data_IF_590873859752
#
_entry.id   IF_590873859752
#
_cell.length_a   1.000
_cell.length_b   1.000
_cell.length_c   1.000
_cell.angle_alpha   90.00
_cell.angle_beta   90.00
_cell.angle_gamma   90.00
#
_symmetry.space_group_name_H-M   'P 1'
#
loop_
_entity.id
_entity.type
_entity.pdbx_description
1 polymer ?
#
# COMPACT_ATOMS: atom_id res chain seq x y z
N UNK A 1 -21.86 58.46 16.00
CA UNK A 1 -22.12 58.94 17.41
C UNK A 1 -21.64 57.74 18.47
N UNK A 2 -20.65 58.29 19.04
CA UNK A 2 -20.18 58.17 20.79
C UNK A 2 -19.46 56.69 20.70
N UNK A 3 -18.24 56.59 20.69
CA UNK A 3 -17.25 57.15 21.25
C UNK A 3 -17.11 56.50 23.12
N UNK A 4 -16.73 55.58 23.62
CA UNK A 4 -15.66 55.63 24.81
C UNK A 4 -14.84 54.72 25.17
N UNK A 5 -13.73 53.92 24.87
CA UNK A 5 -12.21 54.57 25.28
C UNK A 5 -12.37 54.77 26.95
N UNK A 6 -10.86 53.63 26.80
CA UNK A 6 -9.79 54.12 28.72
C UNK A 6 -10.43 52.62 29.63
N UNK A 7 -9.55 52.41 30.52
CA UNK A 7 -8.11 52.23 30.69
C UNK A 7 -7.23 51.07 31.56
N UNK A 8 -6.38 51.05 30.87
CA UNK A 8 -5.42 50.48 31.66
C UNK A 8 -5.44 50.24 33.72
N UNK A 9 -4.66 49.34 33.98
CA UNK A 9 -4.22 49.84 35.40
C UNK A 9 -3.01 48.28 35.61
N UNK A 10 -1.51 48.87 35.49
CA UNK A 10 -0.47 48.31 35.81
C UNK A 10 -0.39 48.21 37.23
N UNK A 11 -0.15 46.97 37.38
CA UNK A 11 0.75 46.95 39.00
C UNK A 11 1.80 45.44 38.71
N UNK A 12 2.91 46.22 39.01
CA UNK A 12 4.37 45.49 39.11
C UNK A 12 4.63 44.96 40.88
N UNK A 13 4.90 43.70 41.26
CA UNK A 13 5.54 43.93 42.48
C UNK A 13 6.51 43.11 42.68
N UNK A 14 7.95 43.12 42.59
CA UNK A 14 9.19 42.29 42.97
C UNK A 14 9.30 41.21 44.35
N UNK A 15 9.99 40.20 43.82
CA UNK A 15 11.23 39.58 45.11
C UNK A 15 10.31 38.89 46.18
N UNK A 16 10.82 37.66 46.54
CA UNK A 16 12.00 37.26 46.67
C UNK A 16 12.81 35.76 46.60
N UNK A 17 13.78 35.33 46.13
CA UNK A 17 14.18 34.24 46.24
C UNK A 17 14.56 33.25 47.67
N UNK A 18 14.40 32.02 47.91
CA UNK A 18 15.25 31.03 48.86
C UNK A 18 14.42 29.48 47.91
N UNK A 19 15.57 28.68 47.19
CA UNK A 19 16.68 27.84 48.05
C UNK A 19 15.99 26.82 48.51
N UNK A 20 16.62 25.43 47.71
CA UNK A 20 16.41 23.81 48.21
C UNK A 20 15.92 22.75 48.33
N UNK A 21 15.26 21.99 47.83
CA UNK A 21 14.85 20.83 47.90
C UNK A 21 14.07 19.61 46.74
N UNK A 22 14.62 19.19 46.55
CA UNK A 22 15.20 17.45 46.10
C UNK A 22 13.53 17.11 45.62
N UNK A 23 12.96 16.20 44.70
CA UNK A 23 12.52 15.26 44.37
C UNK A 23 11.02 15.14 43.56
N UNK A 24 10.81 14.82 42.59
CA UNK A 24 9.93 13.59 41.77
C UNK A 24 9.23 14.46 40.79
N UNK A 25 8.59 13.72 39.31
CA UNK A 25 8.02 13.54 38.93
C UNK A 25 7.77 14.73 37.62
N UNK A 26 8.53 14.92 36.75
CA UNK A 26 8.15 15.12 35.61
C UNK A 26 6.55 14.54 34.75
N UNK A 27 5.52 15.15 35.16
CA UNK A 27 4.55 13.98 35.02
C UNK A 27 4.35 15.02 33.14
N UNK A 28 4.82 14.23 32.01
CA UNK A 28 4.75 14.83 31.21
C UNK A 28 3.45 13.67 30.39
N UNK A 29 2.93 14.88 29.81
CA UNK A 29 1.18 14.69 29.47
C UNK A 29 1.65 14.37 27.84
N UNK A 30 1.88 12.91 27.71
CA UNK A 30 1.70 11.99 26.31
C UNK A 30 0.60 12.29 25.66
N UNK A 31 0.33 12.71 24.44
CA UNK A 31 -0.45 12.99 23.46
C UNK A 31 -0.69 11.53 22.92
N UNK A 32 -1.12 10.62 23.37
CA UNK A 32 -1.46 9.63 23.07
C UNK A 32 -2.48 9.91 20.99
N UNK A 33 -1.69 9.76 19.99
CA UNK A 33 -1.86 9.60 18.40
C UNK A 33 -2.00 7.76 18.83
N UNK A 34 -3.17 7.89 18.17
CA UNK A 34 -3.99 6.09 18.57
C UNK A 34 -2.94 6.03 16.99
N UNK A 35 -1.91 5.20 16.55
CA UNK A 35 -1.30 4.26 16.02
C UNK A 35 -2.04 2.88 15.90
N UNK A 36 -3.16 2.35 14.78
CA UNK A 36 -3.78 1.37 14.64
C UNK A 36 -1.72 -0.01 14.71
N UNK A 37 -1.72 -0.30 15.75
CA UNK A 37 -0.55 -0.98 15.95
C UNK A 37 -1.40 -2.45 15.25
N UNK A 38 -0.44 -2.70 13.99
CA UNK A 38 -0.48 -4.33 13.15
C UNK A 38 -0.33 -4.61 14.74
N UNK A 39 -1.29 -6.09 14.78
CA UNK A 39 -0.67 -7.07 16.08
C UNK A 39 0.45 -7.80 15.76
N UNK A 40 1.92 -7.55 16.07
CA UNK A 40 2.61 -8.03 15.71
C UNK A 40 2.61 -9.39 16.91
N UNK A 41 1.77 -10.68 16.84
CA UNK A 41 2.01 -11.48 17.26
C UNK A 41 3.53 -11.78 18.53
N UNK A 42 3.75 -11.73 19.58
CA UNK A 42 5.04 -11.78 20.09
C UNK A 42 5.48 -12.99 19.82
N UNK A 43 6.92 -12.79 20.09
CA UNK A 43 7.86 -13.83 20.06
C UNK A 43 8.50 -14.31 18.87
N UNK A 44 8.94 -13.39 17.83
CA UNK A 44 10.38 -14.24 17.31
C UNK A 44 11.13 -13.94 17.93
N UNK A 45 12.40 -14.54 18.75
CA UNK A 45 13.44 -14.62 19.66
C UNK A 45 14.46 -13.80 18.58
N UNK A 46 14.91 -12.34 19.55
CA UNK A 46 16.00 -11.50 19.06
C UNK A 46 17.54 -12.38 18.43
N UNK A 47 16.97 -13.84 18.86
CA UNK A 47 18.93 -14.17 18.74
C UNK A 47 18.88 -14.94 17.65
N UNK A 48 18.01 -15.71 16.86
CA UNK A 48 18.07 -16.57 15.93
C UNK A 48 17.09 -16.66 14.91
N UNK A 49 17.29 -15.64 13.76
CA UNK A 49 16.62 -15.34 12.49
C UNK A 49 16.00 -16.24 11.78
N UNK A 50 14.85 -16.66 11.46
CA UNK A 50 14.49 -17.76 11.05
C UNK A 50 14.94 -18.32 9.84
N UNK A 51 15.45 -19.33 9.64
CA UNK A 51 16.01 -20.08 8.71
C UNK A 51 15.12 -20.69 7.45
N UNK A 52 13.97 -20.86 7.91
CA UNK A 52 12.96 -21.93 6.89
C UNK A 52 11.48 -21.17 7.02
N UNK A 53 11.75 -20.33 5.90
CA UNK A 53 10.49 -19.05 5.74
C UNK A 53 9.73 -19.54 4.82
N UNK A 54 8.37 -19.59 5.11
CA UNK A 54 7.17 -20.29 3.97
C UNK A 54 6.62 -18.60 3.73
N UNK A 55 6.28 -18.21 2.86
CA UNK A 55 5.94 -17.17 2.19
C UNK A 55 4.40 -17.09 2.22
N UNK A 56 3.56 -17.08 2.47
CA UNK A 56 2.19 -17.33 0.94
C UNK A 56 1.07 -15.80 1.17
N UNK A 57 2.45 -14.86 0.63
CA UNK A 57 1.88 -13.44 -0.17
C UNK A 57 2.83 -13.47 -1.13
N UNK A 58 2.57 -12.82 -2.34
CA UNK A 58 3.52 -12.66 -3.43
C UNK A 58 3.52 -11.61 -2.93
N UNK A 59 3.20 -10.54 -2.51
CA UNK A 59 3.76 -8.79 -1.64
C UNK A 59 4.78 -9.37 -0.68
N UNK A 60 4.79 -10.15 -0.23
CA UNK A 60 5.43 -10.26 1.28
C UNK A 60 6.83 -11.30 0.89
N UNK A 61 6.32 -12.08 -0.60
CA UNK A 61 7.60 -12.61 -1.03
C UNK A 61 8.51 -11.52 -1.51
N UNK A 62 8.08 -10.57 -2.38
CA UNK A 62 8.74 -9.50 -3.16
C UNK A 62 9.60 -8.32 -1.50
N UNK A 63 9.13 -8.36 -0.83
CA UNK A 63 9.74 -7.58 -0.09
C UNK A 63 11.07 -8.55 1.09
N UNK A 64 10.53 -10.10 1.34
CA UNK A 64 11.23 -11.06 1.88
C UNK A 64 12.60 -10.62 0.61
N UNK A 65 12.63 -10.79 -0.97
CA UNK A 65 13.21 -11.07 -1.57
C UNK A 65 14.63 -9.71 -1.44
N UNK A 66 13.51 -8.48 -1.63
CA UNK A 66 14.34 -7.02 -1.71
C UNK A 66 14.93 -7.16 -0.19
N UNK A 67 14.76 -7.44 0.63
CA UNK A 67 15.80 -7.15 2.16
C UNK A 67 16.54 -8.02 2.07
N UNK A 68 17.09 -9.30 1.19
CA UNK A 68 18.00 -9.93 1.23
C UNK A 68 17.76 -10.82 1.76
N UNK A 69 16.38 -11.46 2.24
CA UNK A 69 15.90 -12.74 3.08
C UNK A 69 15.62 -13.90 2.05
N UNK A 70 15.56 -14.08 0.75
CA UNK A 70 15.84 -14.93 0.07
C UNK A 70 16.47 -16.83 0.44
N UNK A 71 17.73 -16.40 1.00
CA UNK A 71 17.91 -17.97 1.37
C UNK A 71 17.57 -18.73 2.76
N UNK A 72 16.55 -17.36 3.26
CA UNK A 72 16.19 -18.17 4.15
C UNK A 72 14.60 -18.90 4.16
N UNK A 73 14.09 -18.34 2.60
CA UNK A 73 12.85 -18.78 1.91
C UNK A 73 12.56 -20.21 1.65
N UNK A 74 12.33 -21.26 2.10
CA UNK A 74 12.21 -22.57 1.80
C UNK A 74 10.72 -23.17 1.07
N UNK A 75 9.58 -22.48 0.79
CA UNK A 75 8.34 -22.37 -0.10
C UNK A 75 8.21 -21.15 -0.03
N UNK A 76 7.26 -20.86 -1.06
CA UNK A 76 6.27 -19.67 -1.64
C UNK A 76 4.93 -20.08 -1.97
N UNK A 77 3.64 -19.58 -2.17
CA UNK A 77 2.65 -19.75 -3.10
C UNK A 77 2.55 -19.69 -4.57
N UNK A 78 1.35 -20.47 -4.88
CA UNK A 78 1.31 -20.35 -6.33
C UNK A 78 1.08 -18.96 -7.16
N UNK A 79 0.95 -18.10 -6.26
CA UNK A 79 0.80 -16.49 -7.10
C UNK A 79 2.23 -15.92 -6.49
N UNK A 80 3.24 -15.92 -6.01
CA UNK A 80 4.65 -15.42 -5.81
C UNK A 80 5.28 -16.14 -7.29
N UNK A 81 5.73 -14.71 -8.02
CA UNK A 81 5.81 -14.86 -9.32
C UNK A 81 7.58 -13.60 -9.55
N UNK A 82 7.60 -13.23 -8.57
CA UNK A 82 8.66 -11.91 -8.41
C UNK A 82 9.03 -11.86 -7.13
N UNK A 83 10.96 -11.59 -6.94
CA UNK A 83 11.92 -11.86 -8.37
C UNK A 83 11.58 -13.24 -9.12
N UNK A 84 12.06 -13.38 -10.35
CA UNK A 84 12.05 -14.29 -11.15
C UNK A 84 12.74 -15.25 -10.39
N UNK A 85 13.57 -15.47 -9.59
CA UNK A 85 14.23 -16.46 -8.54
C UNK A 85 13.07 -16.86 -7.50
N UNK A 86 11.78 -16.04 -7.53
CA UNK A 86 10.88 -16.98 -6.29
C UNK A 86 10.28 -18.50 -6.93
N UNK A 87 10.00 -18.16 -8.33
CA UNK A 87 9.72 -19.60 -9.11
C UNK A 87 10.94 -20.38 -8.97
N UNK A 88 12.27 -20.40 -8.41
CA UNK A 88 12.87 -21.71 -8.17
C UNK A 88 12.82 -22.28 -7.09
N UNK A 89 11.52 -22.10 -6.20
CA UNK A 89 11.27 -21.93 -4.69
C UNK A 89 10.18 -23.35 -5.05
N UNK A 90 9.88 -24.22 -3.94
CA UNK A 90 9.01 -25.16 -3.59
C UNK A 90 7.78 -23.75 -4.18
N UNK A 91 6.27 -23.99 -4.66
CA UNK A 91 5.36 -23.02 -4.92
C UNK A 91 3.73 -23.36 -5.20
N UNK A 92 3.80 -24.96 -4.80
CA UNK A 92 2.38 -25.55 -4.72
C UNK A 92 1.53 -25.31 -3.81
N UNK A 93 2.31 -24.18 -2.61
CA UNK A 93 1.18 -24.48 -1.85
C UNK A 93 0.34 -23.08 -1.75
N UNK A 94 -1.19 -22.81 -1.56
CA UNK A 94 -1.62 -21.72 -1.97
C UNK A 94 -1.94 -20.35 -0.62
N UNK A 95 -1.35 -19.47 -1.04
CA UNK A 95 -2.44 -18.09 -0.10
C UNK A 95 -3.79 -17.76 0.49
N UNK A 96 -4.97 -19.05 -1.16
CA UNK A 96 -5.98 -17.92 -0.64
C UNK A 96 -7.00 -19.54 -0.17
N UNK A 97 -6.31 -20.43 -0.12
CA UNK A 97 -6.48 -22.17 0.66
C UNK A 97 -5.44 -22.70 1.27
N UNK A 98 -4.73 -21.81 2.02
CA UNK A 98 -3.55 -22.78 2.79
C UNK A 98 -4.02 -24.09 3.42
N UNK A 99 -3.23 -24.96 3.10
CA UNK A 99 -3.06 -25.88 3.93
C UNK A 99 -2.53 -26.89 4.94
N UNK A 100 -2.61 -26.04 6.09
CA UNK A 100 -2.16 -26.63 7.33
C UNK A 100 -1.17 -27.57 7.94
N UNK A 101 -1.46 -29.00 7.16
CA UNK A 101 -0.45 -30.32 7.22
C UNK A 101 0.64 -30.34 6.38
N UNK A 102 0.45 -29.47 5.19
CA UNK A 102 1.13 -29.12 4.24
C UNK A 102 2.49 -28.33 4.84
N UNK A 103 1.90 -26.81 4.72
CA UNK A 103 2.87 -26.12 5.71
C UNK A 103 4.02 -26.64 6.78
N UNK A 104 3.19 -27.32 7.44
CA UNK A 104 3.68 -28.07 8.48
C UNK A 104 4.66 -29.09 8.82
N UNK A 105 4.44 -29.94 7.28
CA UNK A 105 5.40 -31.00 7.31
C UNK A 105 6.73 -30.15 6.69
N UNK A 106 6.57 -29.24 5.86
CA UNK A 106 7.71 -28.71 5.68
C UNK A 106 8.87 -27.95 7.05
N UNK A 107 8.11 -27.98 8.02
CA UNK A 107 8.77 -27.46 9.79
C UNK A 107 9.23 -26.13 9.15
N UNK A 108 8.04 -25.01 9.11
CA UNK A 108 9.16 -23.77 8.82
C UNK A 108 9.36 -23.23 10.42
N UNK A 109 10.22 -22.53 10.75
CA UNK A 109 10.36 -21.43 11.71
C UNK A 109 9.20 -20.38 11.65
N UNK A 110 9.57 -19.87 9.96
CA UNK A 110 8.11 -18.53 10.03
C UNK A 110 7.23 -18.78 9.36
N UNK A 111 5.81 -18.20 9.31
CA UNK A 111 4.84 -18.49 8.01
C UNK A 111 4.55 -17.26 8.10
N UNK A 112 5.07 -16.47 6.81
CA UNK A 112 4.27 -14.90 6.77
C UNK A 112 2.92 -15.05 5.77
N UNK A 113 1.99 -14.24 6.05
CA UNK A 113 0.70 -14.26 5.28
C UNK A 113 0.07 -13.09 5.09
N UNK A 114 -0.59 -12.81 4.55
CA UNK A 114 -1.17 -11.12 4.27
C UNK A 114 -2.58 -11.23 4.71
N UNK A 115 -2.72 -12.11 4.83
CA UNK A 115 -4.75 -12.60 5.54
C UNK A 115 -4.68 -13.42 5.98
N UNK A 116 -5.26 -13.17 7.82
CA UNK A 116 -5.86 -14.22 8.67
C UNK A 116 -7.19 -14.68 8.49
N UNK A 117 -7.73 -14.92 7.08
CA UNK A 117 -9.28 -15.24 7.26
C UNK A 117 -10.25 -16.13 7.69
N UNK A 118 -8.75 -17.62 7.51
CA UNK A 118 -9.19 -18.72 8.27
C UNK A 118 -8.65 -19.13 9.50
N UNK A 119 -7.95 -18.56 10.25
CA UNK A 119 -7.50 -18.27 11.45
C UNK A 119 -6.14 -19.41 11.49
N UNK A 120 -5.43 -19.14 10.29
CA UNK A 120 -4.17 -19.92 9.94
C UNK A 120 -3.11 -19.65 11.04
N UNK A 121 -2.87 -18.51 11.59
CA UNK A 121 -2.27 -18.11 12.95
C UNK A 121 -2.43 -18.79 13.91
N UNK A 122 -3.83 -18.85 14.51
CA UNK A 122 -4.55 -20.27 15.34
C UNK A 122 -4.17 -21.46 14.98
N UNK A 123 -4.44 -22.17 13.90
CA UNK A 123 -4.28 -23.24 13.34
C UNK A 123 -2.68 -23.93 13.67
N UNK A 124 -1.40 -22.79 13.10
CA UNK A 124 -0.55 -22.84 13.22
C UNK A 124 0.34 -22.85 14.76
N UNK A 125 -0.45 -21.90 15.27
CA UNK A 125 0.05 -21.78 16.36
C UNK A 125 -0.15 -22.47 17.34
N UNK A 126 -1.03 -23.96 17.47
CA UNK A 126 -1.41 -24.97 18.30
C UNK A 126 -0.25 -26.25 17.93
N UNK A 127 0.29 -25.73 16.81
CA UNK A 127 1.94 -26.80 16.65
C UNK A 127 2.88 -26.01 16.41
N UNK A 128 3.04 -25.36 17.19
CA UNK A 128 4.01 -24.25 17.33
C UNK A 128 4.73 -23.53 16.20
N UNK A 129 3.93 -23.94 15.25
CA UNK A 129 4.77 -22.44 14.25
C UNK A 129 4.29 -21.11 14.26
N UNK A 130 5.24 -20.12 14.18
CA UNK A 130 4.84 -18.87 14.44
C UNK A 130 4.64 -18.17 13.02
N UNK A 131 3.52 -17.03 12.88
CA UNK A 131 3.19 -16.78 11.67
C UNK A 131 3.13 -14.86 12.09
N UNK A 132 3.78 -14.63 11.03
CA UNK A 132 3.42 -12.95 11.03
C UNK A 132 2.76 -12.68 9.81
N UNK A 133 1.72 -11.75 9.62
CA UNK A 133 0.52 -11.47 9.28
C UNK A 133 0.74 -9.89 9.05
N UNK A 134 1.16 -9.20 7.54
CA UNK A 134 0.85 -8.03 6.81
C UNK A 134 -0.05 -7.44 6.23
N UNK A 135 -1.60 -7.24 6.67
CA UNK A 135 -2.54 -7.30 6.04
C UNK A 135 -2.30 -6.40 4.91
N UNK A 136 -3.90 -6.29 3.75
CA UNK A 136 -3.48 -4.77 3.38
C UNK A 136 -3.54 -3.65 3.71
N UNK A 137 -2.47 -2.66 3.65
CA UNK A 137 -2.18 -1.35 3.85
C UNK A 137 -3.27 -0.17 3.70
N UNK A 138 -3.35 1.17 4.88
CA UNK A 138 -4.07 1.95 4.64
C UNK A 138 -3.30 3.28 4.06
N UNK A 139 -1.90 2.88 4.01
CA UNK A 139 -1.40 3.95 3.59
C UNK A 139 0.15 3.76 3.11
N UNK A 140 1.17 4.46 3.01
CA UNK A 140 2.13 4.42 2.66
C UNK A 140 3.40 3.72 3.97
N UNK A 141 3.17 4.53 4.59
CA UNK A 141 3.60 4.37 5.84
C UNK A 141 3.88 2.75 6.54
N UNK A 142 2.44 2.13 6.65
CA UNK A 142 1.65 0.90 6.45
C UNK A 142 2.80 0.12 5.99
N UNK A 143 3.39 0.32 4.68
CA UNK A 143 3.66 -0.68 4.00
C UNK A 143 5.26 -0.46 3.99
N UNK A 144 5.70 0.58 4.41
CA UNK A 144 6.89 0.81 5.11
C UNK A 144 7.12 0.34 6.27
N UNK A 145 6.49 -0.13 7.24
CA UNK A 145 6.26 -0.64 8.60
C UNK A 145 6.41 -1.99 8.48
N UNK A 146 5.95 -2.93 7.40
CA UNK A 146 5.75 -4.26 6.88
C UNK A 146 7.16 -4.84 6.61
N UNK A 147 7.52 -3.85 5.64
CA UNK A 147 8.88 -3.98 5.25
C UNK A 147 9.98 -3.90 6.48
N UNK A 148 10.09 -2.79 7.35
CA UNK A 148 10.88 -2.84 8.62
C UNK A 148 10.37 -3.77 9.27
N UNK A 149 9.39 -4.55 9.55
CA UNK A 149 8.84 -5.18 10.37
C UNK A 149 9.25 -7.06 10.46
N UNK A 150 9.42 -6.93 8.62
CA UNK A 150 10.09 -8.15 8.41
C UNK A 150 11.48 -7.99 8.00
N UNK A 151 12.14 -6.78 8.11
CA UNK A 151 13.68 -6.69 8.12
C UNK A 151 14.11 -7.36 9.74
N UNK A 152 13.18 -6.72 11.12
CA UNK A 152 12.99 -6.96 12.38
C UNK A 152 13.23 -8.57 12.41
N UNK A 153 11.88 -9.38 11.66
CA UNK A 153 11.50 -10.12 11.49
C UNK A 153 12.47 -11.67 11.13
N UNK A 154 13.42 -11.01 10.25
CA UNK A 154 14.31 -12.14 9.48
C UNK A 154 16.38 -12.04 9.67
N UNK A 155 15.86 -10.68 10.56
CA UNK A 155 17.71 -10.13 10.92
C UNK A 155 18.26 -9.33 9.67
N UNK A 156 17.67 -9.08 9.02
CA UNK A 156 17.74 -8.05 7.58
C UNK A 156 17.59 -6.35 7.88
N UNK A 157 17.72 -6.17 9.19
CA UNK A 157 17.07 -4.63 9.73
C UNK A 157 17.81 -3.07 8.90
N UNK A 158 18.95 -3.28 8.42
CA UNK A 158 19.69 -2.66 7.75
C UNK A 158 19.54 -2.32 6.04
N UNK A 159 19.17 -3.71 5.64
CA UNK A 159 18.40 -3.75 4.35
C UNK A 159 17.00 -3.52 4.14
N UNK A 160 16.40 -3.11 5.09
CA UNK A 160 14.85 -3.17 4.98
C UNK A 160 14.75 -1.76 5.67
N UNK A 161 15.38 -0.95 5.88
CA UNK A 161 15.58 0.75 6.04
C UNK A 161 16.15 1.48 4.47
N UNK A 162 17.25 0.31 3.80
CA UNK A 162 17.56 1.07 2.66
C UNK A 162 16.58 0.47 1.68
N UNK A 163 16.03 -0.58 2.14
CA UNK A 163 14.68 -0.56 1.19
C UNK A 163 13.53 0.48 0.87
N UNK A 164 13.22 0.41 2.11
CA UNK A 164 12.05 2.07 2.74
C UNK A 164 12.57 3.22 2.04
N UNK A 165 13.83 3.76 2.30
CA UNK A 165 14.71 4.61 2.10
C UNK A 165 14.91 5.16 0.63
N UNK A 166 14.48 3.83 -0.17
CA UNK A 166 14.75 3.82 -1.86
C UNK A 166 13.50 4.31 -2.51
N UNK A 167 12.37 3.13 -1.70
CA UNK A 167 11.37 3.59 -1.71
C UNK A 167 10.60 4.95 -2.26
N UNK A 168 10.69 5.70 -0.61
CA UNK A 168 10.51 7.31 -0.80
C UNK A 168 11.48 8.24 -1.39
N UNK A 169 12.55 7.80 -1.87
CA UNK A 169 13.04 8.70 -2.63
C UNK A 169 12.37 8.41 -4.42
N UNK A 170 12.20 7.42 -4.60
CA UNK A 170 12.09 7.14 -6.43
C UNK A 170 10.09 7.61 -6.29
N UNK A 171 9.49 7.15 -5.06
CA UNK A 171 8.25 8.13 -5.28
C UNK A 171 8.31 9.47 -4.87
N UNK A 172 8.96 9.62 -4.78
CA UNK A 172 8.84 11.29 -4.19
C UNK A 172 9.63 11.87 -5.83
N UNK A 173 10.52 11.29 -6.82
CA UNK A 173 10.73 11.87 -7.62
C UNK A 173 9.88 11.82 -8.67
N UNK A 174 9.15 10.39 -8.89
CA UNK A 174 8.18 9.99 -9.97
C UNK A 174 7.07 11.32 -9.48
N UNK A 175 6.47 11.25 -8.46
CA UNK A 175 6.04 12.51 -8.00
C UNK A 175 5.53 14.15 -8.95
N UNK A 176 7.17 14.18 -8.30
CA UNK A 176 7.44 15.56 -8.58
C UNK A 176 7.81 15.54 -10.25
N UNK A 177 8.15 14.35 -10.83
CA UNK A 177 8.50 14.34 -12.34
C UNK A 177 7.21 14.64 -12.95
N UNK A 178 6.19 14.59 -12.58
CA UNK A 178 4.80 14.63 -13.27
C UNK A 178 4.13 15.83 -13.62
N UNK A 179 3.68 16.08 -14.53
CA UNK A 179 3.24 17.68 -14.89
C UNK A 179 2.14 18.11 -13.97
N UNK A 180 2.36 19.39 -13.37
CA UNK A 180 1.29 19.89 -12.38
C UNK A 180 0.02 20.28 -13.42
N UNK A 181 -1.29 19.55 -13.23
CA UNK A 181 -2.22 19.71 -13.88
C UNK A 181 -2.97 21.41 -13.79
N UNK A 182 -3.31 21.94 -14.67
CA UNK A 182 -4.18 23.05 -13.84
C UNK A 182 -5.39 23.32 -13.21
N UNK A 183 -6.37 21.62 -14.15
CA UNK A 183 -7.38 21.25 -13.68
C UNK A 183 -7.10 20.22 -13.42
N UNK A 184 -8.09 19.76 -11.94
CA UNK A 184 -7.40 18.13 -11.99
C UNK A 184 -8.34 17.01 -12.70
N UNK A 185 -7.64 16.01 -13.52
CA UNK A 185 -8.01 15.13 -14.60
C UNK A 185 -9.18 14.00 -13.53
N UNK A 186 -10.24 13.63 -14.14
CA UNK A 186 -10.91 12.21 -13.79
C UNK A 186 -10.32 10.93 -14.29
N UNK A 187 -10.10 9.82 -13.50
CA UNK A 187 -9.77 8.80 -13.71
C UNK A 187 -10.73 7.53 -13.59
N UNK A 188 -10.73 7.01 -13.98
CA UNK A 188 -11.35 5.18 -13.95
C UNK A 188 -10.36 4.65 -13.82
N UNK A 189 -10.12 3.28 -12.54
CA UNK A 189 -9.79 2.16 -12.79
C UNK A 189 -10.03 1.32 -12.71
N UNK A 190 -9.53 0.12 -13.88
CA UNK A 190 -10.50 -1.41 -14.06
C UNK A 190 -9.93 -2.19 -13.49
N UNK A 191 -10.19 -2.74 -12.24
CA UNK A 191 -10.03 -4.44 -11.68
C UNK A 191 -10.05 -5.03 -12.34
N UNK A 192 -11.40 -5.24 -12.93
CA UNK A 192 -11.27 -6.95 -13.89
C UNK A 192 -12.38 -6.35 -14.90
N UNK A 193 -12.53 -6.74 -16.29
CA UNK A 193 -13.43 -6.75 -16.98
C UNK A 193 -15.05 -6.78 -16.76
N UNK A 194 -15.55 -6.96 -15.43
CA UNK A 194 -16.75 -6.21 -15.09
C UNK A 194 -17.40 -5.24 -14.23
N UNK A 195 -16.09 -4.58 -14.57
CA UNK A 195 -16.14 -3.28 -14.09
C UNK A 195 -16.01 -2.72 -12.52
N UNK A 196 -15.87 -3.79 -12.00
CA UNK A 196 -15.26 -3.31 -10.44
C UNK A 196 -13.66 -2.36 -10.52
N UNK A 197 -13.87 -1.73 -9.39
CA UNK A 197 -12.98 0.01 -9.54
C UNK A 197 -12.57 0.11 -8.12
N UNK A 198 -12.12 0.79 -7.72
CA UNK A 198 -11.51 1.50 -6.28
C UNK A 198 -11.72 2.68 -6.15
N UNK A 199 -12.36 3.03 -4.67
CA UNK A 199 -12.59 4.38 -4.47
C UNK A 199 -10.96 4.75 -4.02
N UNK A 200 -11.20 6.38 -3.58
CA UNK A 200 -9.97 7.10 -3.02
C UNK A 200 -9.54 6.75 -1.42
N UNK A 201 -10.16 5.69 -1.13
CA UNK A 201 -10.37 5.27 0.65
C UNK A 201 -8.99 4.87 0.48
N UNK A 202 -9.32 3.40 -0.56
CA UNK A 202 -8.44 2.22 -1.17
C UNK A 202 -7.23 2.68 -0.95
N UNK A 203 -5.88 1.38 -0.62
CA UNK A 203 -4.56 1.77 -0.94
C UNK A 203 -3.93 2.31 -2.55
N UNK A 204 -4.84 1.89 -2.93
CA UNK A 204 -4.82 1.89 -4.51
C UNK A 204 -5.08 2.97 -5.02
N UNK A 205 -6.44 3.73 -4.69
CA UNK A 205 -7.03 5.07 -4.62
C UNK A 205 -5.98 6.55 -4.08
N UNK A 206 -5.34 6.19 -3.45
CA UNK A 206 -4.13 6.90 -2.78
C UNK A 206 -3.16 7.03 -3.60
N UNK A 207 -2.76 5.91 -4.31
CA UNK A 207 -1.65 6.17 -5.22
C UNK A 207 -1.78 7.32 -6.42
N UNK A 208 -3.12 7.14 -7.31
CA UNK A 208 -3.55 8.35 -7.82
C UNK A 208 -3.54 9.96 -7.15
N UNK A 209 -3.80 9.95 -5.64
CA UNK A 209 -4.52 10.59 -4.90
C UNK A 209 -2.82 11.91 -4.72
N UNK A 210 -1.90 11.06 -5.09
CA UNK A 210 -0.48 11.60 -4.96
C UNK A 210 -0.14 12.90 -6.08
N UNK A 211 -1.06 12.71 -7.24
CA UNK A 211 -1.22 12.88 -8.32
C UNK A 211 -2.42 14.25 -8.36
N UNK A 212 -2.67 14.02 -7.37
CA UNK A 212 -4.44 15.16 -7.50
C UNK A 212 -5.54 14.82 -8.40
N UNK A 213 -5.71 13.18 -9.06
CA UNK A 213 -6.53 12.66 -9.74
C UNK A 213 -7.72 12.61 -9.19
N UNK A 214 -8.78 12.98 -9.89
CA UNK A 214 -10.25 12.70 -9.44
C UNK A 214 -11.02 11.37 -9.46
N UNK A 215 -11.19 10.65 -8.71
CA UNK A 215 -11.05 8.91 -8.41
C UNK A 215 -13.26 8.75 -9.25
N UNK A 216 -13.39 8.22 -10.40
CA UNK A 216 -14.90 8.56 -10.36
C UNK A 216 -15.59 7.42 -10.01
N UNK A 217 -15.48 6.27 -8.97
CA UNK A 217 -15.79 5.62 -8.33
C UNK A 217 -15.91 6.21 -6.98
N UNK A 218 -16.06 7.16 -6.76
CA UNK A 218 -15.91 7.82 -5.45
C UNK A 218 -17.50 8.27 -5.35
N UNK A 219 -18.17 7.82 -3.64
CA UNK A 219 -19.24 7.61 -3.63
C UNK A 219 -20.72 7.06 -4.19
N UNK A 220 -20.14 6.06 -5.61
CA UNK A 220 -21.16 5.12 -6.18
C UNK A 220 -21.69 4.67 -5.78
N UNK A 221 -21.20 3.89 -4.99
CA UNK A 221 -21.79 2.81 -4.12
C UNK A 221 -21.34 3.32 -2.39
N UNK A 222 -22.64 3.64 -1.23
CA UNK A 222 -22.13 4.46 0.34
C UNK A 222 -21.73 3.20 0.76
N UNK A 223 -20.14 3.12 1.32
CA UNK A 223 -19.16 2.26 2.26
C UNK A 223 -18.97 0.85 1.31
N UNK A 224 -18.91 0.90 -0.14
CA UNK A 224 -18.22 0.12 -0.63
C UNK A 224 -16.78 0.56 -1.39
N UNK A 225 -15.64 0.28 -1.00
CA UNK A 225 -14.73 0.68 -1.28
C UNK A 225 -13.87 0.25 -3.09
N UNK A 226 -14.60 -0.59 -3.21
CA UNK A 226 -14.28 -1.42 -4.46
C UNK A 226 -16.05 -1.41 -5.23
N UNK A 227 -16.75 -1.08 -5.59
CA UNK A 227 -17.77 -0.39 -6.00
C UNK A 227 -17.88 -1.48 -7.80
N UNK A 228 -18.67 -1.94 -8.43
CA UNK A 228 -19.05 -1.97 -9.50
C UNK A 228 -19.91 -1.06 -10.46
N UNK A 229 -18.90 -0.22 -11.15
CA UNK A 229 -20.02 0.38 -11.87
C UNK A 229 -20.59 -0.09 -13.12
N UNK A 230 -20.94 0.76 -14.07
CA UNK A 230 -21.51 0.75 -15.10
C UNK A 230 -21.15 1.10 -16.58
N UNK A 231 -21.40 0.48 -17.44
CA UNK A 231 -20.38 1.00 -18.78
C UNK A 231 -21.60 2.49 -19.18
N UNK A 232 -22.83 3.02 -19.13
CA UNK A 232 -23.06 4.24 -18.77
C UNK A 232 -22.33 4.90 -18.19
N UNK A 233 -22.29 4.96 -17.16
CA UNK A 233 -22.24 5.68 -16.07
C UNK A 233 -20.72 6.23 -16.33
N UNK A 234 -19.70 5.08 -16.86
CA UNK A 234 -18.38 5.29 -16.92
C UNK A 234 -18.42 6.52 -17.81
N UNK A 235 -19.20 5.97 -19.58
CA UNK A 235 -19.23 6.70 -20.50
C UNK A 235 -19.72 8.03 -20.31
N UNK A 236 -20.94 8.17 -19.43
CA UNK A 236 -21.66 9.68 -19.30
C UNK A 236 -20.29 10.49 -18.44
N UNK A 237 -20.14 10.00 -16.72
CA UNK A 237 -18.71 10.56 -16.35
C UNK A 237 -17.38 11.32 -17.37
N UNK A 238 -17.14 10.51 -18.48
CA UNK A 238 -16.09 10.85 -19.36
C UNK A 238 -15.11 10.89 -19.10
N UNK A 239 -14.12 9.96 -18.21
CA UNK A 239 -13.05 10.02 -17.59
C UNK A 239 -12.11 10.27 -18.63
N UNK A 240 -11.06 11.39 -18.26
CA UNK A 240 -9.66 11.59 -18.92
C UNK A 240 -8.55 10.69 -19.01
N UNK A 241 -8.54 9.43 -18.06
CA UNK A 241 -7.76 8.39 -17.96
C UNK A 241 -8.45 7.53 -17.54
N UNK A 242 -8.23 6.40 -18.09
CA UNK A 242 -8.82 4.51 -18.14
C UNK A 242 -7.00 4.03 -17.53
N UNK A 243 -7.36 3.40 -16.03
CA UNK A 243 -5.90 2.37 -16.11
C UNK A 243 -6.57 0.97 -15.78
N UNK A 244 -6.12 0.30 -16.63
CA UNK A 244 -6.09 -1.18 -16.33
C UNK A 244 -5.22 -2.35 -15.41
N UNK A 245 -5.52 -2.58 -14.66
CA UNK A 245 -5.27 -3.71 -13.83
C UNK A 245 -5.43 -5.26 -13.90
N UNK A 246 -6.31 -5.41 -15.11
CA UNK A 246 -6.58 -6.72 -15.81
C UNK A 246 -6.00 -6.96 -17.18
N UNK A 247 -5.21 -6.57 -17.08
CA UNK A 247 -4.01 -6.73 -18.58
C UNK A 247 -3.66 -7.92 -19.10
N UNK A 248 -3.12 -8.85 -17.90
CA UNK A 248 -2.23 -9.96 -17.96
C UNK A 248 -3.42 -11.23 -17.65
N UNK A 249 -4.10 -10.87 -16.52
CA UNK A 249 -5.10 -12.14 -15.91
C UNK A 249 -6.47 -12.25 -17.43
N UNK A 250 -7.04 -11.01 -18.10
CA UNK A 250 -8.27 -11.29 -18.60
C UNK A 250 -7.89 -10.40 -19.82
N UNK A 251 -6.69 -10.47 -20.43
CA UNK A 251 -5.82 -9.51 -21.61
C UNK A 251 -6.39 -8.29 -21.68
N UNK A 252 -7.00 -7.40 -21.28
CA UNK A 252 -7.54 -6.12 -21.23
C UNK A 252 -6.46 -5.27 -21.53
N UNK A 253 -6.83 -4.05 -23.11
CA UNK A 253 -5.88 -3.32 -23.57
C UNK A 253 -6.72 -2.21 -23.97
N UNK A 254 -6.01 -0.66 -24.61
CA UNK A 254 -6.21 0.40 -24.86
C UNK A 254 -7.34 0.02 -25.66
N UNK A 255 -7.18 -1.54 -26.93
CA UNK A 255 -7.61 -1.53 -28.30
C UNK A 255 -9.12 -2.18 -27.99
N UNK A 256 -8.98 -3.19 -26.70
CA UNK A 256 -10.04 -4.00 -26.06
C UNK A 256 -11.44 -2.77 -25.70
N UNK A 257 -10.81 -1.82 -25.06
CA UNK A 257 -11.41 -0.60 -24.36
C UNK A 257 -11.93 0.41 -25.19
N UNK A 258 -11.30 0.33 -26.30
CA UNK A 258 -11.92 1.34 -27.39
C UNK A 258 -13.02 0.18 -28.00
N UNK A 259 -12.88 -0.94 -28.38
CA UNK A 259 -13.65 -1.56 -29.36
C UNK A 259 -15.44 -1.54 -28.19
N UNK A 260 -15.68 -1.48 -27.23
CA UNK A 260 -16.70 -1.36 -26.54
C UNK A 260 -17.85 -0.79 -26.77
N UNK A 261 -18.69 -1.16 -26.65
CA UNK A 261 -20.01 0.32 -27.34
C UNK A 261 -19.85 1.00 -26.61
N UNK A 262 -19.93 2.33 -26.96
CA UNK A 262 -19.86 3.68 -26.74
C UNK A 262 -18.55 4.66 -26.07
N UNK A 263 -17.44 3.56 -25.95
CA UNK A 263 -16.17 3.90 -24.94
C UNK A 263 -15.73 4.59 -26.22
N UNK A 264 -15.57 4.47 -27.36
CA UNK A 264 -14.31 5.41 -28.44
C UNK A 264 -14.79 6.77 -28.28
N UNK A 265 -15.40 7.04 -28.06
CA UNK A 265 -15.93 8.49 -27.45
C UNK A 265 -15.23 8.68 -26.46
N UNK A 266 -15.14 8.70 -24.99
CA UNK A 266 -14.52 8.91 -24.20
C UNK A 266 -13.46 9.64 -23.99
N UNK A 267 -13.44 10.68 -22.95
CA UNK A 267 -11.78 11.54 -23.62
C UNK A 267 -10.66 10.50 -23.20
N UNK A 268 -10.57 9.65 -22.35
CA UNK A 268 -9.36 8.54 -21.80
C UNK A 268 -9.10 7.74 -23.30
N UNK A 269 -9.99 7.45 -24.22
CA UNK A 269 -9.54 6.77 -25.57
C UNK A 269 -9.31 7.89 -26.52
N UNK A 270 -9.86 8.68 -26.67
CA UNK A 270 -10.09 9.64 -27.67
C UNK A 270 -8.27 10.56 -27.98
N UNK A 271 -7.88 10.65 -26.47
CA UNK A 271 -6.59 10.94 -26.16
C UNK A 271 -5.28 9.93 -26.09
N UNK A 272 -5.78 8.65 -25.88
CA UNK A 272 -4.82 8.16 -26.11
C UNK A 272 -4.25 7.35 -24.40
N UNK A 273 -5.15 7.82 -23.45
CA UNK A 273 -5.21 7.48 -22.19
C UNK A 273 -5.64 6.62 -21.50
N UNK A 274 -5.66 5.11 -21.89
CA UNK A 274 -6.23 4.38 -21.46
C UNK A 274 -4.49 3.70 -21.44
N UNK A 275 -4.63 2.86 -20.36
CA UNK A 275 -3.10 2.79 -19.73
C UNK A 275 -3.34 1.26 -19.09
N UNK A 276 -2.40 0.02 -19.72
CA UNK A 276 -2.52 -0.70 -19.25
C UNK A 276 -1.35 -1.01 -18.07
N UNK A 277 -1.46 -1.07 -16.77
CA UNK A 277 -0.51 -1.44 -15.95
C UNK A 277 -0.54 -2.71 -15.53
N UNK A 278 0.29 -3.81 -15.29
CA UNK A 278 0.80 -5.02 -15.05
C UNK A 278 0.03 -5.01 -13.54
N UNK A 279 -0.78 -6.16 -13.62
CA UNK A 279 -1.97 -6.51 -12.89
C UNK A 279 -1.39 -6.89 -11.10
N UNK A 280 0.47 -7.66 -11.59
CA UNK A 280 0.92 -7.63 -10.24
C UNK A 280 1.43 -6.48 -9.68
N UNK A 281 1.51 -5.29 -10.30
CA UNK A 281 2.63 -3.93 -9.68
C UNK A 281 1.12 -3.46 -9.53
N UNK A 282 -0.08 -3.14 -9.97
CA UNK A 282 -1.50 -2.47 -9.60
C UNK A 282 -2.03 -3.36 -8.61
N UNK A 283 -1.60 -4.33 -8.11
CA UNK A 283 -2.70 -5.14 -6.83
C UNK A 283 -1.62 -5.11 -5.57
N UNK A 284 -0.06 -5.39 -5.64
CA UNK A 284 0.56 -5.08 -4.58
C UNK A 284 1.45 -4.19 -3.56
N UNK A 285 1.48 -4.38 -3.06
CA UNK A 285 1.70 -2.86 -2.08
C UNK A 285 3.97 -2.79 -1.47
N UNK A 286 4.12 -4.00 -2.64
CA UNK A 286 5.90 -4.27 -2.25
C UNK A 286 6.55 -3.09 -2.61
N UNK A 287 7.27 -3.82 -2.70
CA UNK A 287 9.29 -2.75 -3.49
C UNK A 287 8.59 -2.16 -4.54
N UNK A 288 7.91 -2.84 -5.84
CA UNK A 288 7.29 -2.24 -7.16
C UNK A 288 5.86 -1.58 -7.30
N UNK A 289 5.49 -1.07 -5.81
CA UNK A 289 4.78 0.22 -5.75
C UNK A 289 5.51 1.44 -6.46
N UNK A 290 6.88 1.10 -6.30
CA UNK A 290 7.38 2.54 -7.45
C UNK A 290 7.00 2.56 -8.81
N UNK A 291 7.14 1.07 -9.51
CA UNK A 291 6.90 0.97 -10.87
C UNK A 291 5.36 1.70 -10.96
N UNK A 292 4.17 1.44 -10.03
CA UNK A 292 3.13 1.52 -10.32
C UNK A 292 3.18 2.96 -10.28
N UNK A 293 3.46 3.81 -9.17
CA UNK A 293 3.63 5.19 -9.04
C UNK A 293 4.55 5.83 -10.51
N UNK A 294 5.03 5.19 -11.07
CA UNK A 294 5.99 5.81 -12.57
C UNK A 294 5.45 5.49 -13.10
N UNK A 295 4.44 4.33 -13.40
CA UNK A 295 3.29 4.18 -14.64
C UNK A 295 2.31 5.59 -14.71
N UNK A 296 1.72 5.53 -13.63
CA UNK A 296 1.07 6.69 -13.30
C UNK A 296 1.23 8.15 -13.85
N UNK A 297 2.91 8.65 -12.97
CA UNK A 297 3.61 9.71 -13.84
C UNK A 297 3.51 9.67 -15.14
N UNK A 298 4.14 8.80 -15.41
CA UNK A 298 4.82 8.43 -17.43
C UNK A 298 3.55 9.02 -17.98
N UNK A 299 2.27 8.46 -17.45
CA UNK A 299 0.96 8.62 -18.21
C UNK A 299 0.57 9.36 -17.99
N UNK A 300 0.61 10.55 -16.99
CA UNK A 300 0.25 12.38 -16.88
C UNK A 300 1.54 13.42 -17.89
N UNK A 301 2.77 13.13 -18.23
CA UNK A 301 3.42 12.92 -18.44
C UNK A 301 3.47 13.20 -20.21
N UNK A 302 2.55 11.87 -20.89
CA UNK A 302 2.17 12.15 -22.40
C UNK A 302 1.15 13.05 -22.59
N UNK A 303 0.36 13.93 -21.81
CA UNK A 303 0.16 15.15 -21.90
C UNK A 303 0.24 16.30 -21.89
N UNK A 304 0.53 17.21 -23.77
CA UNK A 304 1.07 18.37 -23.44
C UNK A 304 0.01 19.13 -22.26
N UNK A 305 0.98 19.97 -21.43
CA UNK A 305 0.61 20.58 -20.45
C UNK A 305 -0.18 22.07 -21.39
N UNK A 306 -1.26 21.83 -20.93
CA UNK A 306 -2.19 23.23 -21.65
C UNK A 306 -1.39 24.11 -21.23
N UNK A 307 -1.57 25.08 -22.06
CA UNK A 307 -0.99 26.45 -22.15
C UNK A 307 -1.76 26.96 -21.58
#
# INVERSE_FOLDING_TARGET
MKRFSSIAALTALLLTAAACGDDEASTSTSTSTSTNSVKVTDTVPSADAPMAIISLSPTHTEMLFAIGAADQIIAVDDQSNYPAAALDKPHELSGFEPNVEAIAALKPDLVVIADDGKDLTGQLGKLGIPVWSGPAPTTFDDVYAQIEQLGAATGHIGEAAEVVGQMQTDITAAVVAAPVMAEPATFYHELDPTLYSVTSSTFIGQVYGLFGLVNLANGVEKGNDYPQLNAEFIIAANPDYIFLADSKCCGQSPETVAARDGWAATNAVINDNVIAIDDDIASRWGPRLVDFIQAVSTALSKVPAQA
#
